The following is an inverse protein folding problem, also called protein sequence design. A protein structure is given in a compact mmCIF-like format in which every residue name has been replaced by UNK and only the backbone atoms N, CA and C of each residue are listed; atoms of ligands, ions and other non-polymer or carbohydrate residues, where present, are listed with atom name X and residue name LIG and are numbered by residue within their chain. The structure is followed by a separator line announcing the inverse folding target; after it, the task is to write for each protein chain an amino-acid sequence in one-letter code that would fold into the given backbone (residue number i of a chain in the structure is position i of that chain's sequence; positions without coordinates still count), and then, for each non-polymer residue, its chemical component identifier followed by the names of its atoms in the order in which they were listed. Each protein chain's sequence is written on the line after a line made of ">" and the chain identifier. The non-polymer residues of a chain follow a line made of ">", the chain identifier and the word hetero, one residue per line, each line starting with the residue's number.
data_IF_224648143723
#
_entry.id   IF_224648143723
#
_cell.length_a   1.000
_cell.length_b   1.000
_cell.length_c   1.000
_cell.angle_alpha   90.00
_cell.angle_beta   90.00
_cell.angle_gamma   90.00
#
_symmetry.space_group_name_H-M   'P 1'
#
loop_
_entity.id
_entity.type
_entity.pdbx_description
1 polymer ?
#
# COMPACT_ATOMS: atom_id res chain seq x y z
N UNK A 1 -18.26 2.85 3.90
CA UNK A 1 -18.37 4.08 4.36
C UNK A 1 -17.59 4.78 5.15
N UNK A 2 -15.74 5.14 4.55
CA UNK A 2 -15.11 5.89 5.28
C UNK A 2 -14.56 7.20 4.02
N UNK A 3 -14.90 7.38 2.62
CA UNK A 3 -14.88 7.82 2.04
C UNK A 3 -15.41 9.10 2.35
N UNK A 4 -16.23 9.45 2.26
CA UNK A 4 -16.69 11.27 2.73
C UNK A 4 -16.03 11.77 3.59
N UNK A 5 -15.44 11.06 4.42
CA UNK A 5 -14.64 12.11 5.40
C UNK A 5 -13.11 12.46 4.66
N UNK A 6 -12.67 11.26 4.27
CA UNK A 6 -11.16 11.44 3.42
C UNK A 6 -11.56 12.46 2.05
N UNK A 7 -12.53 12.45 1.58
CA UNK A 7 -13.09 13.17 0.64
C UNK A 7 -13.06 14.67 0.93
N UNK A 8 -13.72 14.92 2.10
CA UNK A 8 -13.82 16.78 2.76
C UNK A 8 -12.50 17.03 2.99
N UNK A 9 -11.54 15.99 3.46
CA UNK A 9 -10.41 16.89 4.04
C UNK A 9 -9.33 16.94 2.91
N UNK A 10 -9.77 16.05 1.86
CA UNK A 10 -8.99 16.30 0.23
C UNK A 10 -9.52 17.68 -0.34
N UNK A 11 -11.18 18.10 -0.22
CA UNK A 11 -11.43 19.15 -0.36
C UNK A 11 -10.66 20.30 0.05
N UNK A 12 -10.51 20.20 1.27
CA UNK A 12 -10.11 21.21 2.34
C UNK A 12 -8.82 21.57 2.01
N UNK A 13 -8.25 20.80 1.76
CA UNK A 13 -6.62 21.01 1.31
C UNK A 13 -6.40 21.26 0.01
N UNK A 14 -7.19 21.00 -0.74
CA UNK A 14 -7.21 21.78 -2.04
C UNK A 14 -7.52 23.19 -2.18
N UNK A 15 -8.62 23.53 -1.48
CA UNK A 15 -9.03 24.70 -0.81
C UNK A 15 -7.59 25.68 -0.81
N UNK A 16 -7.21 25.02 0.33
CA UNK A 16 -6.80 26.05 1.09
C UNK A 16 -4.93 26.32 0.30
N UNK A 17 -4.60 25.28 -0.60
CA UNK A 17 -3.25 25.22 -1.27
C UNK A 17 -3.28 25.41 -2.60
N UNK A 18 -4.56 25.41 -2.99
CA UNK A 18 -4.67 25.50 -4.81
C UNK A 18 -5.35 26.85 -5.16
N UNK A 19 -4.40 27.89 -5.93
CA UNK A 19 -5.18 29.10 -6.53
C UNK A 19 -5.98 28.73 -7.80
N UNK A 20 -5.45 27.67 -8.89
CA UNK A 20 -6.37 27.31 -10.05
C UNK A 20 -6.19 26.41 -10.34
N UNK A 21 -7.37 26.48 -11.25
CA UNK A 21 -8.16 25.15 -11.29
C UNK A 21 -7.58 23.59 -11.74
N UNK A 22 -6.16 24.38 -12.49
CA UNK A 22 -5.28 23.23 -12.66
C UNK A 22 -4.18 22.37 -11.66
N UNK A 23 -3.84 23.00 -11.00
CA UNK A 23 -3.23 22.99 -9.33
C UNK A 23 -4.27 22.42 -8.81
N UNK A 24 -5.22 22.73 -8.27
CA UNK A 24 -6.49 21.63 -7.86
C UNK A 24 -6.51 19.87 -8.52
N UNK A 25 -6.82 20.20 -9.63
CA UNK A 25 -6.98 19.22 -10.22
C UNK A 25 -6.19 18.12 -10.08
N UNK A 26 -4.37 18.36 -10.75
CA UNK A 26 -3.56 17.70 -9.66
C UNK A 26 -3.32 17.25 -8.50
N UNK A 27 -3.40 18.29 -7.72
CA UNK A 27 -3.27 18.29 -6.05
C UNK A 27 -4.25 16.92 -5.43
N UNK A 28 -5.24 17.36 -5.78
CA UNK A 28 -6.52 16.15 -5.46
C UNK A 28 -6.26 14.64 -5.75
N UNK A 29 -5.95 14.78 -7.23
CA UNK A 29 -5.06 13.45 -7.85
C UNK A 29 -4.29 12.99 -7.52
N UNK A 30 -2.71 14.01 -6.84
CA UNK A 30 -2.21 13.24 -5.60
C UNK A 30 -2.39 12.79 -4.82
N UNK A 31 -3.58 13.64 -3.91
CA UNK A 31 -3.81 13.23 -2.57
C UNK A 31 -4.85 11.60 -2.32
N UNK A 32 -5.31 11.69 -3.50
CA UNK A 32 -6.04 10.17 -3.41
C UNK A 32 -5.35 9.63 -3.87
N UNK A 33 -4.29 9.11 -4.39
CA UNK A 33 -3.13 8.49 -4.78
C UNK A 33 -1.99 8.46 -3.75
N UNK A 34 -2.03 9.26 -2.85
CA UNK A 34 -1.44 8.87 -1.32
C UNK A 34 -2.28 8.16 -0.32
N UNK A 35 -3.66 8.45 -0.61
CA UNK A 35 -4.45 7.52 0.23
C UNK A 35 -4.60 6.17 -0.02
N UNK A 36 -4.43 6.11 -1.29
CA UNK A 36 -4.32 4.43 -1.94
C UNK A 36 -3.27 4.28 -1.65
N UNK A 37 -2.29 4.49 -1.81
CA UNK A 37 -0.74 4.05 -1.02
C UNK A 37 -0.77 3.45 0.16
N UNK A 38 -1.26 4.39 0.98
CA UNK A 38 -1.11 4.08 2.40
C UNK A 38 -2.09 3.46 3.06
N UNK A 39 -3.35 3.19 2.28
CA UNK A 39 -3.88 1.74 2.74
C UNK A 39 -3.50 0.83 2.26
N UNK A 40 -2.71 0.18 1.18
CA UNK A 40 -1.99 -0.59 0.57
C UNK A 40 -1.02 -0.69 1.72
N UNK A 41 -0.33 -0.21 2.33
CA UNK A 41 0.45 0.04 3.29
C UNK A 41 0.55 -0.57 4.59
N UNK A 42 -0.83 -0.24 4.91
CA UNK A 42 -1.29 -0.18 6.00
C UNK A 42 -2.14 -2.20 6.11
N UNK A 43 -3.17 -2.36 4.77
CA UNK A 43 -3.39 -3.52 4.96
C UNK A 43 -2.02 -4.77 4.53
N UNK A 44 -0.94 -4.56 4.09
CA UNK A 44 0.60 -5.13 3.95
C UNK A 44 1.13 -5.32 5.40
N UNK A 45 1.05 -4.27 6.25
CA UNK A 45 1.08 -4.38 7.50
C UNK A 45 0.54 -4.93 8.81
N UNK A 46 -0.77 -5.06 8.63
CA UNK A 46 -1.55 -6.20 9.34
C UNK A 46 -1.82 -7.43 8.68
N UNK A 47 -1.73 -7.82 7.25
CA UNK A 47 -0.88 -9.32 7.02
C UNK A 47 -0.03 -9.87 7.81
N UNK A 48 1.29 -9.40 7.64
CA UNK A 48 2.18 -9.40 8.48
C UNK A 48 2.01 -9.75 10.23
N UNK A 49 1.16 -8.74 10.60
CA UNK A 49 0.60 -9.15 11.96
C UNK A 49 -0.23 -10.28 12.32
N UNK A 50 -0.62 -10.37 11.58
CA UNK A 50 -2.05 -11.49 11.59
C UNK A 50 -0.95 -13.24 11.48
N UNK A 51 -0.25 -13.16 10.23
CA UNK A 51 0.65 -14.21 10.06
C UNK A 51 1.57 -14.35 11.36
N UNK A 52 2.20 -13.15 12.13
CA UNK A 52 3.15 -13.60 12.83
C UNK A 52 1.88 -14.06 14.23
N UNK A 53 1.08 -13.62 14.58
CA UNK A 53 0.13 -13.99 15.18
C UNK A 53 -1.03 -15.63 15.18
N UNK A 54 -0.87 -15.77 14.07
CA UNK A 54 -1.11 -17.12 13.79
C UNK A 54 0.11 -18.38 13.65
N UNK A 55 1.29 -17.55 13.84
CA UNK A 55 2.45 -18.79 13.93
C UNK A 55 3.14 -19.04 12.33
N UNK A 56 2.60 -18.34 11.93
CA UNK A 56 3.18 -18.53 10.46
C UNK A 56 4.24 -17.57 10.58
N UNK A 57 5.75 -18.51 10.51
CA UNK A 57 7.00 -17.96 10.50
C UNK A 57 7.62 -17.28 8.64
N UNK A 58 7.63 -16.18 9.30
CA UNK A 58 7.43 -15.26 7.36
C UNK A 58 9.10 -16.12 7.12
N UNK A 59 8.82 -17.34 6.85
CA UNK A 59 10.16 -17.29 5.81
C UNK A 59 10.69 -16.62 5.15
N UNK A 60 11.95 -16.01 5.11
CA UNK A 60 12.47 -15.47 4.14
C UNK A 60 12.61 -16.19 2.71
N UNK A 61 12.08 -15.82 1.62
CA UNK A 61 11.85 -16.73 0.14
C UNK A 61 13.50 -16.46 0.03
N UNK A 62 14.27 -17.54 0.75
CA UNK A 62 15.43 -18.16 0.15
C UNK A 62 15.16 -18.40 -1.67
N UNK A 63 16.22 -17.66 -2.71
CA UNK A 63 15.67 -18.25 -3.89
C UNK A 63 16.62 -19.54 -3.83
N UNK A 64 16.16 -20.36 -4.21
CA UNK A 64 15.63 -22.03 -4.59
C UNK A 64 16.66 -22.19 -4.84
N UNK A 65 18.10 -23.01 -3.97
CA UNK A 65 19.17 -23.64 -4.56
C UNK A 65 18.72 -24.92 -4.84
N UNK A 66 18.26 -25.12 -5.78
CA UNK A 66 17.92 -26.15 -6.42
C UNK A 66 19.33 -27.52 -6.41
N UNK A 67 19.24 -28.64 -5.43
CA UNK A 67 20.47 -29.63 -5.34
C UNK A 67 20.32 -30.50 -6.52
N UNK A 68 20.69 -29.87 -7.75
CA UNK A 68 21.47 -30.91 -8.75
C UNK A 68 22.09 -31.89 -7.87
N UNK A 69 22.17 -33.42 -8.01
CA UNK A 69 22.56 -34.42 -8.11
C UNK A 69 21.95 -35.88 -7.72
N UNK A 70 22.29 -37.06 -8.05
CA UNK A 70 22.44 -37.59 -9.15
C UNK A 70 21.67 -38.74 -9.29
N UNK A 71 21.35 -39.60 -10.38
CA UNK A 71 21.64 -40.97 -10.44
C UNK A 71 21.36 -41.73 -12.04
N UNK A 72 22.20 -42.25 -12.23
CA UNK A 72 22.56 -43.00 -13.82
C UNK A 72 21.42 -44.21 -13.60
N UNK A 73 20.60 -43.96 -14.65
CA UNK A 73 20.80 -45.96 -15.51
C UNK A 73 20.67 -45.85 -16.87
#
# INVERSE_FOLDING_TARGET
>A
MLTRVTDTIIEELTDATCGDTRSRHFFQHALHGLVRVAKAEQLREMRLDVALATGESVCPRDPITTPESPHKA
#
